data_IF_267908568667
#
_entry.id   IF_267908568667
#
_cell.length_a   1.000
_cell.length_b   1.000
_cell.length_c   1.000
_cell.angle_alpha   90.00
_cell.angle_beta   90.00
_cell.angle_gamma   90.00
#
_symmetry.space_group_name_H-M   'P 1'
#
loop_
_entity.id
_entity.type
_entity.pdbx_description
1 polymer ?
#
# COMPACT_ATOMS: atom_id res chain seq x y z
N UNK A 1 57.16 -54.89 -54.65
CA UNK A 1 57.08 -56.67 -53.30
C UNK A 1 55.60 -56.89 -52.06
N UNK A 2 55.89 -55.07 -51.67
CA UNK A 2 55.19 -55.25 -50.58
C UNK A 2 53.65 -55.29 -50.83
N UNK A 3 53.07 -54.52 -52.36
CA UNK A 3 51.37 -54.20 -52.27
C UNK A 3 50.64 -55.18 -52.46
N UNK A 4 51.94 -56.68 -53.42
CA UNK A 4 50.95 -57.76 -54.20
C UNK A 4 50.99 -58.87 -52.74
N UNK A 5 51.08 -58.58 -51.49
CA UNK A 5 50.89 -59.46 -50.60
C UNK A 5 49.39 -59.10 -49.64
N UNK A 6 49.10 -58.12 -50.00
CA UNK A 6 47.91 -57.35 -48.76
C UNK A 6 46.75 -57.53 -49.80
N UNK A 7 47.01 -58.55 -50.95
CA UNK A 7 45.75 -58.63 -52.14
C UNK A 7 45.63 -60.11 -51.89
N UNK A 8 46.59 -61.32 -51.35
CA UNK A 8 46.29 -62.16 -51.27
C UNK A 8 45.50 -62.65 -49.24
N UNK A 9 45.51 -61.74 -48.54
CA UNK A 9 45.72 -61.81 -46.75
C UNK A 9 44.39 -61.97 -46.69
N UNK A 10 43.36 -62.54 -46.30
CA UNK A 10 42.32 -63.25 -46.04
C UNK A 10 41.92 -62.77 -44.85
N UNK A 11 42.85 -62.28 -44.09
CA UNK A 11 43.34 -62.16 -42.31
C UNK A 11 42.86 -60.54 -42.71
N UNK A 12 43.45 -59.84 -43.13
CA UNK A 12 43.61 -57.67 -43.65
C UNK A 12 41.73 -57.79 -44.03
N UNK A 13 41.49 -58.57 -45.27
CA UNK A 13 40.16 -58.71 -45.15
C UNK A 13 39.23 -58.61 -43.97
N UNK A 14 39.30 -59.84 -42.96
CA UNK A 14 37.84 -59.63 -42.15
C UNK A 14 38.45 -58.26 -41.19
N UNK A 15 39.80 -57.89 -40.91
CA UNK A 15 40.68 -56.71 -39.97
C UNK A 15 39.42 -55.80 -40.56
N UNK A 16 39.30 -55.46 -41.84
CA UNK A 16 39.07 -54.09 -42.15
C UNK A 16 37.67 -54.31 -42.33
N UNK A 17 36.85 -55.61 -42.27
CA UNK A 17 35.53 -55.48 -42.59
C UNK A 17 34.87 -55.33 -40.64
N UNK A 18 35.45 -55.89 -39.60
CA UNK A 18 35.44 -55.29 -38.39
C UNK A 18 35.60 -53.72 -37.85
N UNK A 19 36.49 -53.61 -38.65
CA UNK A 19 37.04 -52.29 -38.26
C UNK A 19 35.86 -51.31 -39.08
N UNK A 20 34.93 -51.50 -40.11
CA UNK A 20 33.89 -51.00 -40.51
C UNK A 20 32.36 -50.98 -39.73
N UNK A 21 32.48 -52.12 -39.14
CA UNK A 21 31.37 -52.99 -38.62
C UNK A 21 31.11 -51.91 -37.32
N UNK A 22 32.48 -52.03 -36.97
CA UNK A 22 33.05 -51.08 -35.31
C UNK A 22 32.63 -49.93 -35.67
N UNK A 23 32.99 -48.72 -36.90
CA UNK A 23 32.57 -47.82 -36.96
C UNK A 23 31.23 -47.97 -37.05
N UNK A 24 30.48 -48.14 -38.08
CA UNK A 24 28.97 -48.10 -37.91
C UNK A 24 28.05 -47.95 -36.51
N UNK A 25 28.94 -48.85 -35.45
CA UNK A 25 28.26 -48.76 -33.89
C UNK A 25 28.92 -47.72 -33.49
N UNK A 26 29.98 -47.12 -33.63
CA UNK A 26 30.10 -46.22 -33.08
C UNK A 26 29.53 -44.63 -33.69
N UNK A 27 29.67 -44.54 -34.66
CA UNK A 27 28.57 -43.26 -35.56
C UNK A 27 27.39 -43.58 -34.96
N UNK A 28 26.78 -44.56 -34.57
CA UNK A 28 24.81 -44.66 -34.03
C UNK A 28 25.46 -44.31 -32.67
N UNK A 29 26.34 -44.68 -31.55
CA UNK A 29 26.35 -44.32 -30.20
C UNK A 29 26.75 -43.00 -30.11
N UNK A 30 27.66 -42.19 -31.17
CA UNK A 30 27.53 -41.22 -31.15
C UNK A 30 26.71 -39.99 -31.20
N UNK A 31 25.70 -40.47 -32.39
CA UNK A 31 24.48 -39.71 -32.75
C UNK A 31 23.47 -39.69 -31.88
N UNK A 32 23.10 -41.01 -31.56
CA UNK A 32 22.65 -40.88 -30.11
C UNK A 32 22.49 -39.97 -28.81
N UNK A 33 24.06 -40.28 -28.44
CA UNK A 33 24.73 -39.19 -27.35
C UNK A 33 24.36 -38.01 -28.04
N UNK A 34 24.57 -37.15 -29.04
CA UNK A 34 24.70 -35.82 -29.39
C UNK A 34 23.26 -35.18 -29.22
N UNK A 35 21.83 -36.29 -29.82
CA UNK A 35 20.70 -36.33 -29.28
C UNK A 35 20.36 -35.63 -28.01
N UNK A 36 21.12 -36.85 -27.12
CA UNK A 36 20.90 -36.44 -25.73
C UNK A 36 21.51 -35.63 -24.76
N UNK A 37 22.67 -35.03 -25.47
CA UNK A 37 23.13 -33.99 -25.21
C UNK A 37 22.38 -32.59 -25.03
N UNK A 38 21.81 -32.57 -26.49
CA UNK A 38 21.25 -31.48 -26.99
C UNK A 38 20.13 -31.29 -26.24
N UNK A 39 19.40 -32.29 -26.15
CA UNK A 39 18.06 -32.34 -25.46
C UNK A 39 18.31 -32.09 -23.89
N UNK A 40 19.20 -32.18 -23.47
CA UNK A 40 20.00 -32.30 -21.83
C UNK A 40 20.16 -30.38 -21.90
N UNK A 41 21.09 -29.79 -22.96
CA UNK A 41 21.29 -28.48 -23.09
C UNK A 41 20.29 -27.69 -23.23
N UNK A 42 19.12 -27.81 -24.15
CA UNK A 42 17.90 -27.16 -23.95
C UNK A 42 17.48 -26.72 -22.79
N UNK A 43 16.96 -28.58 -21.65
CA UNK A 43 16.72 -28.42 -20.23
C UNK A 43 17.44 -27.69 -19.54
N UNK A 44 18.95 -27.50 -19.42
CA UNK A 44 19.72 -26.59 -18.68
C UNK A 44 19.60 -25.40 -19.01
N UNK A 45 19.28 -24.65 -20.64
CA UNK A 45 19.15 -22.93 -20.78
C UNK A 45 17.83 -22.80 -20.28
N UNK A 46 16.80 -23.55 -20.36
CA UNK A 46 15.58 -23.08 -20.17
C UNK A 46 15.47 -23.16 -18.54
N UNK A 47 15.88 -24.07 -17.90
CA UNK A 47 16.19 -23.68 -16.56
C UNK A 47 16.69 -22.62 -15.63
N UNK A 48 18.00 -22.55 -16.94
CA UNK A 48 18.71 -21.29 -16.17
C UNK A 48 17.95 -20.11 -16.55
N UNK A 49 16.86 -19.85 -17.37
CA UNK A 49 16.97 -18.74 -17.65
C UNK A 49 15.23 -18.75 -16.98
N UNK A 50 14.44 -19.77 -16.60
CA UNK A 50 13.53 -19.45 -15.54
C UNK A 50 13.45 -19.12 -14.24
N UNK A 51 15.06 -19.00 -14.10
CA UNK A 51 15.97 -18.69 -12.83
C UNK A 51 16.26 -18.04 -12.23
N UNK A 52 16.72 -17.06 -13.95
CA UNK A 52 17.23 -15.92 -13.58
C UNK A 52 16.05 -15.02 -13.53
N UNK A 53 14.67 -15.26 -14.68
CA UNK A 53 13.78 -14.49 -14.66
C UNK A 53 13.12 -14.02 -12.99
N UNK A 54 12.82 -15.42 -12.30
CA UNK A 54 12.47 -15.50 -11.38
C UNK A 54 13.18 -14.72 -10.12
N UNK A 55 14.35 -14.55 -10.42
CA UNK A 55 15.59 -13.98 -9.26
C UNK A 55 15.36 -12.75 -9.81
N UNK A 56 15.13 -11.94 -11.23
CA UNK A 56 14.66 -10.72 -11.57
C UNK A 56 13.79 -10.07 -10.67
N UNK A 57 12.49 -11.10 -10.89
CA UNK A 57 11.35 -10.19 -10.52
C UNK A 57 10.85 -10.49 -9.11
N UNK A 58 12.13 -11.42 -8.50
CA UNK A 58 12.22 -11.06 -6.98
C UNK A 58 12.83 -10.15 -6.14
N UNK A 59 13.95 -10.29 -7.19
CA UNK A 59 14.88 -8.52 -6.60
C UNK A 59 14.19 -7.49 -7.03
N UNK A 60 13.39 -7.35 -8.22
CA UNK A 60 12.49 -5.93 -8.50
C UNK A 60 11.50 -5.80 -7.53
N UNK A 61 11.04 -6.96 -6.99
CA UNK A 61 9.81 -6.58 -5.66
C UNK A 61 10.61 -6.43 -5.09
N UNK A 62 11.56 -6.97 -4.25
CA UNK A 62 12.73 -6.28 -3.10
C UNK A 62 12.71 -4.65 -3.58
N UNK A 63 13.21 -4.38 -4.06
CA UNK A 63 13.54 -3.37 -4.97
C UNK A 63 12.50 -2.17 -4.57
N UNK A 64 11.19 -2.76 -5.31
CA UNK A 64 9.96 -1.64 -5.28
C UNK A 64 9.84 -1.70 -3.39
N UNK A 65 9.33 -2.62 -3.25
CA UNK A 65 9.29 -2.71 -1.11
C UNK A 65 10.06 -2.02 -0.27
N UNK A 66 11.48 -1.93 -0.58
CA UNK A 66 11.83 -1.59 0.93
C UNK A 66 12.84 -0.15 0.20
N UNK A 67 13.06 -0.34 -1.18
CA UNK A 67 13.31 1.21 -1.48
C UNK A 67 12.51 2.54 -1.77
N UNK A 68 12.57 3.65 -1.23
CA UNK A 68 12.06 4.88 -1.53
C UNK A 68 11.80 5.15 -3.12
N UNK A 69 12.79 4.44 -3.63
CA UNK A 69 13.28 5.16 -5.51
C UNK A 69 14.26 6.22 -5.32
N UNK A 70 14.55 6.76 -6.64
CA UNK A 70 15.65 8.32 -6.87
C UNK A 70 14.87 8.87 -7.81
N UNK A 71 14.78 10.58 -7.89
CA UNK A 71 14.95 10.80 -6.01
C UNK A 71 14.02 9.62 -5.48
N UNK A 72 14.12 10.16 -4.15
CA UNK A 72 13.38 9.88 -2.94
C UNK A 72 11.93 10.19 -2.94
N UNK A 73 11.40 11.25 -3.42
CA UNK A 73 9.99 11.83 -3.58
C UNK A 73 9.74 12.11 -5.16
N UNK A 74 10.36 11.14 -6.20
CA UNK A 74 10.17 10.92 -7.17
C UNK A 74 8.76 10.94 -7.91
N UNK A 75 7.66 10.75 -6.80
CA UNK A 75 6.21 11.10 -7.15
C UNK A 75 5.93 12.61 -7.33
N UNK A 76 6.79 13.09 -7.00
CA UNK A 76 6.36 14.71 -6.92
C UNK A 76 7.38 15.58 -8.62
N UNK A 77 8.16 14.91 -8.79
CA UNK A 77 9.39 15.24 -9.73
C UNK A 77 8.89 14.83 -11.06
N UNK A 78 8.98 15.68 -11.99
CA UNK A 78 8.60 15.73 -13.23
C UNK A 78 9.96 16.07 -14.62
N UNK A 79 9.86 14.96 -14.75
CA UNK A 79 11.39 14.37 -15.54
C UNK A 79 12.37 13.94 -15.13
N UNK A 80 13.22 13.68 -16.04
CA UNK A 80 14.91 13.03 -15.10
C UNK A 80 14.81 11.92 -14.85
N UNK A 81 16.26 11.19 -14.52
CA UNK A 81 16.15 9.71 -14.75
C UNK A 81 15.52 9.20 -13.24
N UNK A 82 14.59 8.51 -13.38
CA UNK A 82 13.76 8.13 -12.04
C UNK A 82 14.07 6.70 -12.01
N UNK A 83 14.31 6.32 -10.81
CA UNK A 83 14.41 4.66 -10.40
C UNK A 83 12.98 4.50 -9.26
N UNK A 84 12.04 4.08 -10.15
CA UNK A 84 10.97 3.82 -9.37
C UNK A 84 11.00 3.04 -7.92
N UNK A 85 10.63 3.11 -6.56
CA UNK A 85 10.65 2.67 -5.73
C UNK A 85 9.72 3.09 -4.54
N UNK A 86 8.77 2.33 -3.61
CA UNK A 86 7.14 2.45 -3.45
C UNK A 86 7.38 2.44 -1.90
N UNK A 87 8.62 2.47 -1.57
CA UNK A 87 8.78 2.32 -0.04
C UNK A 87 8.43 4.09 0.62
N UNK A 88 7.26 4.00 1.55
CA UNK A 88 7.07 5.38 2.63
C UNK A 88 8.23 5.83 3.05
N UNK A 89 8.05 7.64 2.80
CA UNK A 89 9.31 8.26 3.80
C UNK A 89 8.69 8.67 4.51
N UNK A 90 9.24 8.78 5.75
CA UNK A 90 8.97 9.05 7.11
C UNK A 90 9.24 11.00 6.63
N UNK A 91 8.01 11.83 6.70
CA UNK A 91 8.87 13.07 6.46
C UNK A 91 9.54 14.41 7.39
N UNK A 92 9.73 13.43 8.55
CA UNK A 92 10.32 14.12 9.72
C UNK A 92 11.67 13.64 9.77
N UNK A 93 11.64 12.47 9.86
CA UNK A 93 13.41 11.94 9.69
C UNK A 93 13.81 11.73 8.26
N UNK A 94 13.21 11.76 7.12
CA UNK A 94 13.55 11.78 6.00
C UNK A 94 13.94 10.01 5.69
N UNK A 95 13.80 9.07 6.48
CA UNK A 95 13.87 7.87 6.45
C UNK A 95 12.66 7.08 5.53
N UNK A 96 13.06 5.90 5.42
CA UNK A 96 12.10 4.72 4.77
C UNK A 96 11.60 4.06 6.11
N UNK A 97 9.76 3.95 5.88
CA UNK A 97 9.31 3.54 6.97
C UNK A 97 9.37 1.82 6.38
N UNK A 98 10.17 0.82 7.51
CA UNK A 98 10.02 -0.46 6.89
C UNK A 98 8.97 -1.17 6.91
N UNK A 99 8.74 -2.00 5.33
CA UNK A 99 7.66 -2.82 5.44
C UNK A 99 6.54 -2.10 4.73
N UNK A 100 6.69 -0.40 5.03
CA UNK A 100 5.36 0.38 4.33
C UNK A 100 5.16 0.81 2.90
N UNK A 101 4.70 0.73 1.84
CA UNK A 101 4.58 1.59 0.62
C UNK A 101 3.79 2.10 0.85
N UNK A 102 4.01 3.21 0.05
CA UNK A 102 2.97 4.49 -0.55
C UNK A 102 2.22 4.55 -1.58
N UNK A 103 0.80 5.08 -1.35
CA UNK A 103 -0.17 5.23 -2.41
C UNK A 103 0.14 6.36 -3.38
N UNK A 104 0.51 7.09 -2.94
CA UNK A 104 1.41 8.63 -4.05
C UNK A 104 2.38 7.69 -4.76
N UNK A 105 3.17 6.86 -4.36
CA UNK A 105 4.20 6.54 -5.33
C UNK A 105 3.00 5.22 -6.25
N UNK A 106 2.48 4.68 -5.48
CA UNK A 106 1.71 3.87 -6.23
C UNK A 106 0.78 4.17 -6.93
N UNK A 107 0.14 5.54 -7.14
CA UNK A 107 -0.59 6.25 -8.27
C UNK A 107 0.17 6.85 -9.14
N UNK A 108 1.47 7.41 -8.91
CA UNK A 108 2.25 8.02 -9.90
C UNK A 108 2.67 6.22 -10.88
N UNK A 109 3.21 5.42 -10.06
CA UNK A 109 3.75 4.08 -10.96
C UNK A 109 2.64 3.99 -12.02
N UNK A 110 1.38 3.85 -11.59
CA UNK A 110 0.09 3.88 -12.64
C UNK A 110 -0.16 4.21 -13.61
N UNK A 111 0.58 5.80 -13.56
CA UNK A 111 -0.09 7.13 -14.49
C UNK A 111 0.72 6.83 -15.06
N UNK A 112 2.58 6.23 -14.74
CA UNK A 112 3.73 6.25 -15.98
C UNK A 112 4.45 4.89 -15.81
N UNK A 113 3.70 3.87 -15.92
CA UNK A 113 3.66 2.52 -16.12
C UNK A 113 4.61 1.91 -16.99
N UNK A 114 4.22 2.47 -18.00
CA UNK A 114 5.18 2.22 -19.84
C UNK A 114 6.80 3.21 -19.18
N UNK A 115 6.76 3.76 -18.57
CA UNK A 115 8.00 4.99 -18.77
C UNK A 115 8.70 4.32 -17.71
N UNK A 116 8.14 4.12 -16.40
CA UNK A 116 8.84 4.12 -15.15
C UNK A 116 9.58 2.12 -14.88
N UNK A 117 8.07 1.35 -15.50
CA UNK A 117 9.17 0.19 -15.32
C UNK A 117 9.97 -0.46 -16.07
N UNK A 118 10.05 -0.13 -17.45
CA UNK A 118 11.39 -0.49 -17.99
C UNK A 118 12.88 0.06 -17.56
N UNK A 119 12.54 0.61 -16.79
CA UNK A 119 13.88 1.30 -15.79
C UNK A 119 14.66 -0.11 -14.91
N UNK A 120 13.27 -0.85 -14.14
CA UNK A 120 14.23 -1.44 -13.44
C UNK A 120 13.73 -3.21 -14.08
N UNK A 121 13.22 -3.22 -14.91
CA UNK A 121 13.13 -4.92 -15.41
C UNK A 121 13.76 -4.59 -16.62
N UNK A 122 14.40 -5.75 -17.33
CA UNK A 122 15.32 -5.97 -18.40
C UNK A 122 14.42 -5.89 -19.49
N UNK A 123 15.07 -5.54 -20.97
CA UNK A 123 14.31 -5.27 -22.11
C UNK A 123 13.59 -6.53 -22.43
N UNK A 124 12.64 -6.63 -23.03
CA UNK A 124 11.36 -6.99 -23.73
C UNK A 124 11.03 -7.41 -22.52
N UNK A 125 10.96 -7.40 -21.14
CA UNK A 125 10.17 -7.97 -20.22
C UNK A 125 8.66 -7.42 -20.35
N UNK A 126 7.42 -7.75 -20.05
CA UNK A 126 6.43 -6.92 -19.44
C UNK A 126 5.84 -7.21 -17.93
N UNK A 127 5.06 -6.46 -17.13
CA UNK A 127 4.99 -6.64 -16.06
C UNK A 127 3.86 -6.26 -15.22
N UNK A 128 3.51 -7.03 -14.55
CA UNK A 128 1.76 -6.60 -13.56
C UNK A 128 2.00 -6.15 -12.54
N UNK A 129 1.15 -5.59 -11.64
CA UNK A 129 1.69 -4.91 -10.23
C UNK A 129 -0.25 -4.71 -9.43
N UNK A 130 -0.15 -5.77 -8.32
CA UNK A 130 -1.42 -5.79 -8.38
C UNK A 130 -1.32 -5.86 -6.51
N UNK A 131 -1.97 -5.15 -5.65
CA UNK A 131 -2.08 -5.21 -4.35
C UNK A 131 -3.15 -5.65 -3.94
N UNK A 132 -3.31 -6.79 -2.87
CA UNK A 132 -4.68 -7.16 -2.52
C UNK A 132 -4.25 -6.56 -0.82
N UNK A 133 -5.07 -5.82 -0.64
CA UNK A 133 -5.53 -5.73 1.08
C UNK A 133 -6.25 -7.08 2.19
N UNK A 134 -5.83 -6.90 3.07
CA UNK A 134 -5.84 -8.42 3.67
C UNK A 134 -7.45 -8.26 4.22
N UNK A 135 -7.94 -6.75 4.65
CA UNK A 135 -8.93 -6.73 4.96
C UNK A 135 -10.74 -5.88 4.12
N UNK A 136 -10.34 -6.69 3.39
CA UNK A 136 -11.79 -6.46 2.70
C UNK A 136 -11.78 -5.10 2.13
N UNK A 137 -10.90 -4.13 1.55
CA UNK A 137 -10.70 -3.39 0.52
C UNK A 137 -10.45 -3.71 -0.77
N UNK A 138 -11.33 -2.90 -1.92
CA UNK A 138 -10.91 -2.98 -3.42
C UNK A 138 -9.16 -3.38 -3.41
N UNK A 139 -8.51 -4.10 -4.07
CA UNK A 139 -7.75 -4.19 -4.42
C UNK A 139 -6.81 -3.24 -5.45
N UNK A 140 -5.65 -2.77 -5.39
CA UNK A 140 -5.70 -1.79 -6.51
C UNK A 140 -4.29 -2.47 -7.40
N UNK A 141 -5.12 -2.31 -8.36
CA UNK A 141 -4.53 -2.87 -9.48
C UNK A 141 -3.58 -1.40 -10.10
N UNK A 142 -2.13 -1.62 -10.25
CA UNK A 142 -1.31 -0.70 -10.64
C UNK A 142 -0.86 -0.43 -12.31
N UNK A 143 -0.99 -2.41 -13.11
CA UNK A 143 -0.84 -2.39 -14.21
C UNK A 143 -2.06 -3.62 -14.27
N UNK A 144 -2.89 -4.19 -15.30
CA UNK A 144 -4.06 -5.50 -14.91
C UNK A 144 -3.72 -5.76 -16.47
N UNK A 145 -2.43 -6.40 -17.30
CA UNK A 145 -2.15 -6.91 -17.95
C UNK A 145 -2.28 -8.56 -17.61
N UNK A 146 -2.46 -9.18 -18.28
CA UNK A 146 -2.89 -10.63 -18.22
C UNK A 146 -1.74 -11.48 -18.87
N UNK A 147 -0.45 -11.88 -18.60
CA UNK A 147 0.76 -12.40 -19.63
C UNK A 147 -0.33 -13.34 -20.75
N UNK A 148 0.37 -12.77 -22.20
CA UNK A 148 -0.45 -13.95 -23.43
C UNK A 148 -0.23 -14.88 -23.08
N UNK A 149 -0.96 -15.87 -24.20
CA UNK A 149 -1.06 -17.40 -23.95
C UNK A 149 0.10 -17.60 -24.90
N UNK A 150 1.29 -16.59 -25.80
CA UNK A 150 2.42 -16.68 -25.71
C UNK A 150 3.31 -16.17 -25.43
N UNK A 151 3.14 -15.92 -23.53
CA UNK A 151 4.29 -15.85 -23.13
C UNK A 151 5.12 -17.09 -22.91
N UNK A 152 6.58 -16.96 -22.89
CA UNK A 152 7.00 -18.31 -22.63
C UNK A 152 7.04 -18.47 -21.29
N UNK A 153 7.52 -17.72 -20.28
CA UNK A 153 7.42 -17.61 -18.78
C UNK A 153 7.12 -16.63 -17.96
N UNK A 154 6.57 -17.36 -17.23
CA UNK A 154 6.00 -16.33 -15.87
C UNK A 154 6.96 -16.40 -15.02
N UNK A 155 6.88 -15.36 -14.41
CA UNK A 155 7.33 -15.77 -12.83
C UNK A 155 6.67 -14.63 -11.99
N UNK A 156 6.52 -15.27 -10.95
CA UNK A 156 5.98 -14.25 -9.96
C UNK A 156 6.43 -14.09 -8.31
N UNK A 157 6.43 -12.88 -7.75
CA UNK A 157 6.80 -12.03 -6.23
C UNK A 157 5.95 -11.95 -5.99
N UNK A 158 5.75 -12.73 -4.45
CA UNK A 158 3.97 -12.14 -3.86
C UNK A 158 5.02 -12.06 -2.07
N UNK A 159 4.85 -10.84 -1.52
CA UNK A 159 5.13 -10.39 -0.47
C UNK A 159 4.06 -9.79 0.38
N UNK A 160 4.12 -9.43 1.90
CA UNK A 160 3.66 -9.09 2.60
C UNK A 160 3.97 -7.60 2.84
N UNK A 161 3.37 -6.91 2.37
CA UNK A 161 3.55 -5.63 3.28
C UNK A 161 2.18 -4.58 3.53
N UNK A 162 3.14 -3.38 4.48
CA UNK A 162 1.84 -2.49 4.69
C UNK A 162 1.43 -1.43 3.48
N UNK A 163 0.50 -1.32 3.32
CA UNK A 163 -0.03 -0.32 2.29
C UNK A 163 -0.61 0.71 3.11
N UNK A 164 -0.55 1.91 2.70
CA UNK A 164 -1.04 3.12 3.09
C UNK A 164 -2.37 4.07 2.00
N UNK A 165 -3.24 2.87 2.36
CA UNK A 165 -4.66 2.59 0.85
C UNK A 165 -4.63 4.08 0.63
N UNK A 166 -5.07 5.12 1.66
CA UNK A 166 -5.41 6.65 1.05
C UNK A 166 -4.50 7.55 2.05
N UNK A 167 -4.74 8.53 1.30
CA UNK A 167 -3.60 9.42 2.44
C UNK A 167 -4.86 10.14 2.69
N UNK A 168 -4.93 9.91 4.23
CA UNK A 168 -5.90 10.74 5.28
C UNK A 168 -5.24 10.78 6.42
N UNK A 169 -5.20 11.94 6.77
CA UNK A 169 -4.24 13.00 8.03
C UNK A 169 -5.75 12.69 8.92
N UNK A 170 -5.27 12.45 10.40
CA UNK A 170 -5.88 12.29 11.78
C UNK A 170 -5.81 14.38 11.94
N UNK A 171 -6.98 14.67 11.97
CA UNK A 171 -6.50 16.28 12.39
C UNK A 171 -7.02 16.33 14.11
N UNK A 172 -8.14 15.35 14.44
CA UNK A 172 -8.17 15.30 15.83
C UNK A 172 -8.75 13.74 16.28
N UNK A 173 -8.23 13.35 16.90
CA UNK A 173 -9.06 11.99 17.45
C UNK A 173 -9.28 12.12 19.22
N UNK A 174 -9.99 11.35 19.46
CA UNK A 174 -10.94 11.84 20.45
C UNK A 174 -11.44 10.41 21.58
N UNK A 175 -9.71 9.71 22.06
CA UNK A 175 -10.38 8.46 22.52
C UNK A 175 -11.15 8.73 24.03
N UNK A 176 -12.54 8.29 23.92
CA UNK A 176 -13.61 7.79 24.91
C UNK A 176 -13.51 6.10 25.24
N UNK A 177 -12.97 5.60 24.40
CA UNK A 177 -13.02 4.49 24.55
C UNK A 177 -12.62 3.81 26.17
N UNK A 178 -13.44 2.91 26.64
CA UNK A 178 -12.88 2.55 28.29
C UNK A 178 -12.02 1.23 28.61
N UNK A 179 -11.41 1.32 26.90
CA UNK A 179 -10.24 0.19 26.74
C UNK A 179 -9.76 0.41 25.37
N UNK A 180 -9.27 0.94 25.18
CA UNK A 180 -8.41 0.97 24.18
C UNK A 180 -7.15 0.01 23.81
N UNK A 181 -7.23 -0.35 22.75
CA UNK A 181 -6.18 -1.71 22.18
C UNK A 181 -4.51 -1.04 22.10
N UNK A 182 -4.67 0.52 22.34
CA UNK A 182 -3.35 1.14 22.51
C UNK A 182 -3.26 2.29 24.08
N UNK A 183 -2.01 1.64 24.50
CA UNK A 183 -1.35 2.17 25.58
C UNK A 183 -1.52 3.28 26.27
N UNK A 184 -2.31 4.36 25.73
CA UNK A 184 -2.82 5.54 26.05
C UNK A 184 -4.06 5.49 27.06
N UNK A 185 -4.05 5.85 28.53
CA UNK A 185 -5.72 5.60 29.08
C UNK A 185 -6.34 6.49 28.56
N UNK A 186 -8.09 6.26 29.02
CA UNK A 186 -8.79 6.95 28.50
C UNK A 186 -8.81 8.35 28.75
N UNK A 187 -9.18 9.29 28.26
CA UNK A 187 -8.88 10.93 28.41
C UNK A 187 -7.55 11.53 28.33
N UNK A 188 -6.49 10.88 28.32
CA UNK A 188 -4.95 11.29 28.47
C UNK A 188 -4.89 12.45 27.17
N UNK A 189 -5.65 12.80 26.40
CA UNK A 189 -6.01 13.70 25.17
C UNK A 189 -6.78 14.76 25.41
N UNK A 190 -8.07 14.44 26.28
CA UNK A 190 -9.04 15.28 26.50
C UNK A 190 -8.57 17.07 26.98
N UNK A 191 -8.92 18.00 26.55
CA UNK A 191 -8.35 19.56 26.95
C UNK A 191 -9.85 19.49 27.73
N UNK A 192 -9.12 21.15 28.18
CA UNK A 192 -10.13 21.97 28.88
C UNK A 192 -10.35 23.40 27.52
N UNK A 193 -11.39 22.90 27.22
CA UNK A 193 -11.87 23.81 25.63
C UNK A 193 -12.67 25.58 26.31
N UNK A 194 -13.04 26.20 25.44
CA UNK A 194 -13.50 28.09 25.75
C UNK A 194 -14.86 27.57 26.61
N UNK A 195 -15.65 26.53 26.50
CA UNK A 195 -16.90 26.08 27.31
C UNK A 195 -16.83 26.27 28.28
N UNK A 196 -15.43 25.76 28.81
CA UNK A 196 -15.59 25.23 30.68
C UNK A 196 -15.05 26.93 31.36
N UNK A 197 -16.55 27.11 31.81
CA UNK A 197 -16.65 27.92 33.12
C UNK A 197 -18.10 28.85 32.17
N UNK A 198 -18.32 29.05 31.12
CA UNK A 198 -19.32 29.45 30.76
C UNK A 198 -21.09 28.73 31.56
N UNK A 199 -21.73 30.00 31.52
CA UNK A 199 -22.91 29.61 32.29
C UNK A 199 -23.97 28.80 31.48
N UNK A 200 -25.00 28.01 31.82
CA UNK A 200 -25.77 27.33 31.55
C UNK A 200 -25.68 26.17 30.25
N UNK A 201 -26.37 26.40 28.82
CA UNK A 201 -26.28 25.71 28.45
C UNK A 201 -25.12 25.71 26.89
N UNK A 202 -24.12 26.41 27.40
CA UNK A 202 -22.69 26.92 26.48
C UNK A 202 -22.20 26.02 27.41
N UNK A 203 -21.40 25.04 28.99
CA UNK A 203 -21.19 25.24 29.65
C UNK A 203 -20.52 23.74 29.00
N UNK A 204 -19.20 23.46 29.28
CA UNK A 204 -18.62 21.78 28.85
C UNK A 204 -18.59 21.13 29.93
N UNK A 205 -19.27 20.41 30.70
CA UNK A 205 -18.53 19.59 31.75
C UNK A 205 -18.42 18.48 31.32
N UNK A 206 -17.12 17.87 31.97
CA UNK A 206 -16.49 16.48 32.17
C UNK A 206 -17.39 15.61 32.15
N UNK A 207 -17.43 14.57 31.24
CA UNK A 207 -18.50 13.42 31.57
C UNK A 207 -17.67 12.21 32.54
N UNK A 208 -18.59 11.46 33.81
CA UNK A 208 -17.70 11.00 34.57
C UNK A 208 -18.70 8.90 34.13
N UNK A 209 -17.72 8.78 33.92
CA UNK A 209 -17.73 7.35 34.00
C UNK A 209 -18.16 6.24 35.24
N UNK A 210 -17.90 6.50 35.96
CA UNK A 210 -18.14 5.75 37.31
C UNK A 210 -19.47 6.15 38.10
N UNK A 211 -19.80 6.94 37.32
CA UNK A 211 -21.75 7.27 37.59
C UNK A 211 -22.26 7.27 36.56
N UNK A 212 -21.82 7.70 35.42
CA UNK A 212 -22.49 7.66 34.11
C UNK A 212 -23.01 8.82 33.91
N UNK A 213 -22.79 9.69 34.25
CA UNK A 213 -22.79 11.13 34.31
C UNK A 213 -22.58 11.08 32.53
N UNK A 214 -23.30 11.58 31.65
CA UNK A 214 -23.40 12.44 30.62
C UNK A 214 -22.21 13.59 30.64
N UNK A 215 -21.61 14.05 29.37
CA UNK A 215 -20.46 15.15 29.50
C UNK A 215 -19.48 15.35 28.00
N UNK A 216 -18.91 16.48 28.23
CA UNK A 216 -18.31 16.47 26.94
C UNK A 216 -17.17 16.88 26.91
N UNK A 217 -16.11 15.89 26.20
CA UNK A 217 -14.59 15.98 26.04
C UNK A 217 -14.73 16.55 24.84
N UNK A 218 -13.24 16.92 24.64
CA UNK A 218 -12.80 18.11 24.04
C UNK A 218 -11.78 18.30 23.93
N UNK A 219 -11.30 18.61 22.29
CA UNK A 219 -9.51 18.62 21.91
C UNK A 219 -9.82 20.00 20.68
N UNK A 220 -8.46 20.39 20.79
CA UNK A 220 -8.29 21.72 20.15
C UNK A 220 -7.57 20.84 18.52
N UNK A 221 -7.77 21.42 17.49
CA UNK A 221 -6.78 21.12 16.14
C UNK A 221 -6.56 22.49 15.26
N UNK A 222 -6.10 22.27 14.40
CA UNK A 222 -5.52 23.19 13.76
C UNK A 222 -5.52 23.13 12.24
N UNK A 223 -6.23 24.10 11.61
CA UNK A 223 -6.59 24.02 10.17
C UNK A 223 -6.24 25.14 9.52
N UNK A 224 -5.26 25.13 8.81
CA UNK A 224 -5.50 26.51 7.11
C UNK A 224 -5.97 26.45 5.84
N UNK A 225 -5.77 27.43 6.03
CA UNK A 225 -6.23 27.88 4.26
C UNK A 225 -5.48 26.65 2.81
N UNK A 226 -4.53 26.92 3.52
CA UNK A 226 -3.54 25.88 2.50
C UNK A 226 -4.85 24.16 1.91
N UNK A 227 -4.76 23.45 4.27
CA UNK A 227 -5.60 22.46 3.81
C UNK A 227 -7.14 22.31 3.41
N UNK A 228 -7.79 23.33 3.84
CA UNK A 228 -9.01 23.82 2.89
C UNK A 228 -8.99 23.68 0.94
N UNK A 229 -7.70 23.72 0.45
CA UNK A 229 -7.86 24.18 -0.74
C UNK A 229 -7.54 22.29 -1.52
N UNK A 230 -6.55 21.89 -0.44
CA UNK A 230 -5.99 20.46 -0.58
C UNK A 230 -7.06 19.63 -0.37
N UNK A 231 -7.86 19.52 0.67
CA UNK A 231 -8.57 18.10 1.49
C UNK A 231 -9.63 18.66 1.71
N UNK A 232 -10.77 17.04 1.46
CA UNK A 232 -12.38 17.28 2.51
C UNK A 232 -11.99 17.25 3.55
N UNK A 233 -12.79 17.46 4.53
CA UNK A 233 -12.97 17.34 6.29
C UNK A 233 -14.29 16.17 6.41
N UNK A 234 -14.01 15.42 7.32
CA UNK A 234 -14.87 14.30 7.61
C UNK A 234 -14.91 14.31 9.03
N UNK A 235 -16.22 14.28 9.90
CA UNK A 235 -16.06 13.68 11.04
C UNK A 235 -17.12 12.35 10.98
N UNK A 236 -16.02 11.27 11.45
CA UNK A 236 -16.81 10.40 12.21
C UNK A 236 -16.16 9.38 13.43
N UNK A 237 -17.44 8.69 13.37
CA UNK A 237 -16.88 7.50 15.30
C UNK A 237 -16.18 6.19 15.06
N UNK A 238 -16.47 5.60 15.58
CA UNK A 238 -15.72 4.39 15.87
C UNK A 238 -16.40 3.34 17.15
N UNK A 239 -17.70 2.87 17.07
CA UNK A 239 -18.19 1.94 16.00
C UNK A 239 -18.97 3.07 15.10
N UNK A 240 -18.77 3.45 13.91
CA UNK A 240 -19.30 4.26 12.61
C UNK A 240 -21.19 4.23 12.82
N UNK A 241 -21.52 3.15 13.46
CA UNK A 241 -23.01 3.28 13.88
C UNK A 241 -23.06 2.93 15.63
N UNK A 242 -23.57 4.12 15.75
CA UNK A 242 -23.87 4.23 17.28
C UNK A 242 -25.16 3.86 18.20
N UNK A 243 -25.51 2.82 18.39
CA UNK A 243 -26.63 2.45 19.26
C UNK A 243 -27.55 3.97 19.92
N UNK A 244 -26.50 4.54 20.75
CA UNK A 244 -27.36 5.63 21.19
C UNK A 244 -27.79 6.72 20.80
N UNK A 245 -28.94 7.69 20.68
CA UNK A 245 -29.21 8.83 20.81
C UNK A 245 -28.71 9.93 20.85
N UNK A 246 -28.41 9.87 22.15
CA UNK A 246 -27.70 10.71 22.86
C UNK A 246 -26.05 11.82 22.26
N UNK A 247 -25.05 10.74 21.66
CA UNK A 247 -24.21 11.23 21.40
C UNK A 247 -23.86 12.82 20.28
N UNK A 248 -23.69 13.33 20.55
CA UNK A 248 -23.29 14.82 19.78
C UNK A 248 -22.06 15.44 19.74
N UNK A 249 -22.03 16.21 18.44
CA UNK A 249 -20.57 16.85 18.40
C UNK A 249 -20.57 18.41 17.91
N UNK A 250 -20.10 19.24 17.89
CA UNK A 250 -19.77 20.50 17.94
C UNK A 250 -18.19 20.84 17.05
N UNK A 251 -18.44 21.33 16.22
CA UNK A 251 -16.97 22.31 15.92
C UNK A 251 -17.47 23.91 15.91
N UNK A 252 -16.54 24.12 16.01
CA UNK A 252 -16.54 25.77 16.80
C UNK A 252 -14.63 26.18 17.05
N UNK A 253 -14.51 27.41 17.28
CA UNK A 253 -13.61 28.14 17.45
C UNK A 253 -13.80 29.11 19.02
N UNK A 254 -12.74 29.37 19.48
CA UNK A 254 -13.03 30.21 20.53
C UNK A 254 -13.72 31.67 20.36
N UNK A 255 -13.73 32.35 19.27
CA UNK A 255 -14.55 33.44 18.53
C UNK A 255 -15.31 33.50 18.19
N UNK A 256 -16.04 32.27 17.71
CA UNK A 256 -17.72 31.91 17.37
C UNK A 256 -18.19 30.57 17.38
N UNK A 257 -18.05 30.54 19.16
CA UNK A 257 -18.47 29.29 19.93
C UNK A 257 -20.28 28.85 19.29
N UNK A 258 -20.36 27.33 19.55
CA UNK A 258 -21.72 27.16 19.03
C UNK A 258 -22.26 26.66 20.33
N UNK A 259 -23.74 26.89 20.44
CA UNK A 259 -24.69 26.39 21.80
C UNK A 259 -25.10 24.66 21.40
N UNK A 260 -25.40 24.43 20.32
CA UNK A 260 -26.35 22.96 19.95
C UNK A 260 -25.01 22.37 19.45
N UNK A 261 -25.30 20.90 20.07
CA UNK A 261 -24.57 20.13 18.83
C UNK A 261 -25.41 19.18 17.74
N UNK A 262 -24.40 18.91 16.87
CA UNK A 262 -25.28 18.14 16.26
C UNK A 262 -25.15 16.39 15.98
N UNK A 263 -26.16 15.49 15.51
CA UNK A 263 -25.92 14.35 16.04
C UNK A 263 -25.49 13.66 15.11
N UNK A 264 -24.08 12.22 15.19
CA UNK A 264 -23.63 11.67 14.77
C UNK A 264 -24.52 10.78 13.41
N UNK A 265 -24.02 10.25 12.76
CA UNK A 265 -25.22 9.35 11.60
C UNK A 265 -24.04 8.23 11.20
N UNK A 266 -24.51 6.85 10.96
CA UNK A 266 -24.14 6.04 10.27
C UNK A 266 -22.97 6.10 9.19
N UNK A 267 -22.73 7.37 8.85
CA UNK A 267 -21.54 7.70 7.68
C UNK A 267 -21.15 9.07 8.00
N UNK A 268 -19.65 9.29 7.52
CA UNK A 268 -18.66 10.34 7.63
C UNK A 268 -19.86 11.34 7.37
N UNK A 269 -19.47 12.52 8.26
CA UNK A 269 -19.92 13.81 7.79
C UNK A 269 -19.47 15.05 7.59
N UNK A 270 -19.58 15.24 6.11
CA UNK A 270 -19.12 16.15 5.67
C UNK A 270 -19.05 17.56 6.37
N UNK A 271 -17.92 18.05 6.90
CA UNK A 271 -17.50 19.69 7.79
C UNK A 271 -16.74 20.48 6.84
N UNK A 272 -16.76 20.64 5.79
CA UNK A 272 -15.83 21.70 5.03
C UNK A 272 -16.38 23.29 4.81
N UNK A 273 -17.77 22.93 5.04
CA UNK A 273 -18.75 24.17 4.91
C UNK A 273 -18.14 25.26 6.38
N UNK A 274 -18.79 24.15 7.72
CA UNK A 274 -18.39 24.55 9.10
C UNK A 274 -16.94 24.96 9.22
N UNK A 275 -15.87 24.01 8.92
CA UNK A 275 -14.65 24.78 9.19
C UNK A 275 -14.15 25.86 7.88
N UNK A 276 -14.88 25.94 7.06
CA UNK A 276 -14.57 27.18 5.67
C UNK A 276 -15.05 28.14 6.92
N UNK A 277 -16.00 28.50 7.27
CA UNK A 277 -16.89 29.68 8.08
C UNK A 277 -15.95 30.04 9.28
N UNK A 278 -15.68 29.07 9.75
CA UNK A 278 -14.98 29.50 10.90
C UNK A 278 -13.26 30.00 10.68
N UNK A 279 -12.65 29.43 9.83
CA UNK A 279 -11.45 30.07 9.00
C UNK A 279 -11.55 31.35 8.78
N UNK A 280 -12.97 31.74 7.64
CA UNK A 280 -13.10 33.31 6.98
C UNK A 280 -12.15 32.98 6.36
N UNK A 281 -11.72 34.33 6.66
CA UNK A 281 -9.91 35.28 5.61
C UNK A 281 -8.78 35.21 6.45
N UNK A 282 -8.91 34.27 7.34
CA UNK A 282 -7.38 33.62 8.09
C UNK A 282 -6.95 32.87 7.68
N UNK A 283 -5.91 33.14 7.78
CA UNK A 283 -4.86 32.01 7.08
C UNK A 283 -4.52 30.49 7.97
N UNK A 284 -4.84 30.74 8.90
CA UNK A 284 -4.92 29.80 10.27
C UNK A 284 -5.71 29.69 11.08
N UNK A 285 -6.63 28.94 11.61
CA UNK A 285 -7.03 29.27 12.72
C UNK A 285 -7.30 27.66 13.74
N UNK A 286 -7.57 27.72 15.12
CA UNK A 286 -7.69 26.93 15.91
C UNK A 286 -8.94 26.60 16.32
N UNK A 287 -9.51 25.38 15.73
CA UNK A 287 -10.91 24.73 15.99
C UNK A 287 -10.77 24.14 17.34
N UNK A 288 -12.00 24.02 17.88
CA UNK A 288 -12.18 22.51 18.77
C UNK A 288 -13.22 21.82 18.25
N UNK A 289 -12.75 20.42 18.42
CA UNK A 289 -14.05 19.37 18.25
C UNK A 289 -14.64 18.94 19.64
N UNK A 290 -15.58 18.92 20.03
CA UNK A 290 -16.49 18.64 21.26
C UNK A 290 -17.40 17.56 20.77
N UNK A 291 -17.46 16.51 22.01
CA UNK A 291 -18.04 15.68 21.68
C UNK A 291 -18.90 15.37 23.07
N UNK A 292 -20.41 14.79 23.21
CA UNK A 292 -21.49 14.53 24.42
C UNK A 292 -21.23 13.18 24.34
N UNK A 293 -20.63 12.91 25.26
CA UNK A 293 -20.48 11.03 25.68
C UNK A 293 -21.60 11.04 26.63
N UNK A 294 -22.34 9.83 26.57
CA UNK A 294 -22.76 9.59 27.76
C UNK A 294 -22.63 9.00 28.93
N UNK A 295 -21.36 8.96 29.24
CA UNK A 295 -20.59 8.72 30.56
C UNK A 295 -20.68 7.15 30.90
N UNK A 296 -21.36 6.77 29.88
CA UNK A 296 -21.70 4.62 30.15
C UNK A 296 -20.05 4.27 29.45
N UNK A 297 -19.34 3.19 30.68
CA UNK A 297 -18.73 2.68 29.58
C UNK A 297 -18.45 1.66 28.50
N UNK A 298 -19.58 1.21 28.10
CA UNK A 298 -19.93 -0.10 27.49
C UNK A 298 -20.61 0.60 26.06
N UNK A 299 -20.71 2.12 26.19
CA UNK A 299 -21.41 3.06 25.18
C UNK A 299 -19.94 3.67 24.95
N UNK A 300 -19.41 4.10 25.28
CA UNK A 300 -17.81 4.90 24.56
C UNK A 300 -17.66 4.51 23.60
N UNK A 301 -17.13 5.35 22.79
CA UNK A 301 -17.21 5.50 21.31
C UNK A 301 -15.97 6.52 21.20
N UNK A 302 -15.00 6.04 19.81
CA UNK A 302 -13.87 7.05 19.51
C UNK A 302 -14.74 8.18 18.37
N UNK A 303 -14.04 9.80 18.35
CA UNK A 303 -14.63 10.23 17.59
C UNK A 303 -13.00 11.03 17.12
N UNK A 304 -13.36 11.50 15.50
CA UNK A 304 -12.61 11.34 15.16
C UNK A 304 -12.84 12.97 13.86
N UNK A 305 -11.84 13.97 13.61
CA UNK A 305 -11.99 14.74 12.09
C UNK A 305 -10.86 14.43 11.44
N UNK A 306 -11.46 13.99 10.16
CA UNK A 306 -10.11 13.30 9.05
C UNK A 306 -10.24 14.57 8.22
N UNK A 307 -8.97 14.04 7.40
CA UNK A 307 -8.33 14.98 6.18
C UNK A 307 -8.22 14.24 5.09
N UNK A 308 -9.25 13.61 3.90
CA UNK A 308 -8.75 13.44 2.87
C UNK A 308 -8.89 14.18 1.68
N UNK A 309 -7.75 13.81 0.75
CA UNK A 309 -7.67 14.08 -0.51
C UNK A 309 -8.75 14.70 -1.31
N UNK A 310 -9.08 16.21 -1.56
CA UNK A 310 -10.43 16.76 -2.25
C UNK A 310 -10.66 16.35 -3.21
N UNK A 311 -12.10 16.37 -3.37
CA UNK A 311 -13.00 15.53 -4.16
C UNK A 311 -13.21 13.89 -3.81
N UNK A 312 -12.84 13.64 -2.50
CA UNK A 312 -13.04 12.20 -1.88
C UNK A 312 -14.86 12.10 -1.34
N UNK A 313 -15.90 11.50 -2.19
CA UNK A 313 -17.19 11.23 -1.32
C UNK A 313 -16.86 10.72 -0.17
N UNK A 314 -18.62 10.85 0.73
CA UNK A 314 -18.12 10.30 2.20
C UNK A 314 -18.89 8.74 2.29
N UNK A 315 -18.87 8.04 1.19
CA UNK A 315 -18.72 6.70 0.97
C UNK A 315 -17.62 5.83 0.65
N UNK A 316 -16.47 7.25 0.30
CA UNK A 316 -15.29 6.79 -0.07
C UNK A 316 -14.41 6.99 1.40
N UNK A 317 -14.75 7.52 2.47
CA UNK A 317 -13.63 7.83 3.73
C UNK A 317 -14.07 6.78 4.59
N UNK A 318 -13.08 6.11 4.95
CA UNK A 318 -12.96 4.69 6.03
C UNK A 318 -12.10 4.92 6.78
N UNK A 319 -12.34 4.43 8.07
CA UNK A 319 -10.95 4.65 9.29
C UNK A 319 -9.74 4.01 8.72
N UNK A 320 -9.81 2.72 8.29
CA UNK A 320 -8.94 1.72 7.92
C UNK A 320 -7.66 2.35 7.00
N UNK A 321 -8.25 3.98 7.02
CA UNK A 321 -7.02 4.65 5.69
C UNK A 321 -5.79 5.62 6.96
N UNK A 322 -6.82 5.12 8.10
CA UNK A 322 -5.72 6.02 8.96
C UNK A 322 -4.11 5.96 9.43
N UNK A 323 -4.20 4.21 9.09
CA UNK A 323 -3.23 3.65 9.44
C UNK A 323 -2.90 2.36 8.10
N UNK A 324 -1.46 2.07 7.97
CA UNK A 324 -0.95 1.50 6.84
C UNK A 324 -1.86 0.11 7.42
N UNK A 325 -2.79 -0.47 6.07
CA UNK A 325 -3.51 -1.72 6.11
C UNK A 325 -2.19 -2.80 5.57
N UNK A 326 -2.25 -3.99 6.29
CA UNK A 326 -1.55 -5.40 5.56
C UNK A 326 -2.37 -5.81 4.26
N UNK A 327 -1.28 -6.10 3.04
CA UNK A 327 -1.75 -6.33 1.97
C UNK A 327 -0.45 -7.29 1.47
N UNK A 328 -1.41 -8.38 0.69
CA UNK A 328 0.02 -9.01 -0.64
C UNK A 328 0.30 -7.87 -1.54
N UNK A 329 1.92 -7.67 -1.73
CA UNK A 329 2.01 -6.99 -2.93
C UNK A 329 2.55 -7.90 -4.29
N UNK A 330 1.45 -8.42 -5.09
CA UNK A 330 1.91 -9.01 -6.25
C UNK A 330 2.70 -8.60 -7.20
N UNK A 331 4.07 -8.80 -7.94
CA UNK A 331 4.43 -8.37 -9.04
C UNK A 331 4.28 -9.62 -9.83
N UNK A 332 4.02 -9.81 -11.26
CA UNK A 332 4.57 -10.80 -11.91
C UNK A 332 4.92 -10.25 -13.29
N UNK A 333 6.01 -10.86 -13.86
CA UNK A 333 7.05 -10.56 -14.95
C UNK A 333 6.92 -11.58 -15.81
N UNK A 334 6.95 -11.02 -17.29
CA UNK A 334 6.67 -12.56 -18.14
C UNK A 334 7.48 -11.92 -19.51
N UNK A 335 7.91 -12.36 -20.12
CA UNK A 335 8.90 -12.24 -21.87
C UNK A 335 8.03 -12.95 -22.67
#
# INVERSE_FOLDING_TARGET
MFLSKILDDKCGQVFSMDLLLALVVLTVLIGVSADAVDSVSYKIQDYSFEHSLQRVTMDTAENLIKTPGNPSDWEKVSGGMVTPGLAEVDPETGRTVPGTISIKKINRLKQEYDQLMPTILPDGSDSTIIIYPLNGLPPIEVHNETPPGSASDVAVANRTVLCSYMYMACKVSMNAHSNPPWTQGVGSDWEICPHAGLNASMKHEKPDFETGKPGWVCHHFNITQKDLNSTDFYVLTDPMDLTDVSPRWIIDSPDKMKKNGETFTSSPISVNNEIKELLGDNQTAVLWLHVLTSGVPDRSFDAYVVGVPKGTTSSNVRLDYINPQPAYFVLRVWV
#
